data_IF_152614681211
#
_entry.id   IF_152614681211
#
_cell.length_a   1.000
_cell.length_b   1.000
_cell.length_c   1.000
_cell.angle_alpha   90.00
_cell.angle_beta   90.00
_cell.angle_gamma   90.00
#
_symmetry.space_group_name_H-M   'P 1'
#
loop_
_entity.id
_entity.type
_entity.pdbx_description
1 polymer ?
#
# COMPACT_ATOMS: atom_id res chain seq x y z
N UNK A 1 27.68 2.93 15.34
CA UNK A 1 27.05 1.66 14.54
C UNK A 1 26.13 1.20 14.75
N UNK A 2 24.70 0.87 14.33
CA UNK A 2 23.84 0.31 14.90
C UNK A 2 23.90 -1.22 13.50
N UNK A 3 24.12 -2.23 14.81
CA UNK A 3 24.01 -3.75 14.01
C UNK A 3 22.64 -4.14 12.83
N UNK A 4 22.74 -4.27 11.96
CA UNK A 4 21.64 -4.74 11.13
C UNK A 4 20.31 -6.27 12.02
N UNK A 5 21.21 -6.72 12.41
CA UNK A 5 21.11 -7.88 13.53
C UNK A 5 19.96 -7.73 14.92
N UNK A 6 20.03 -5.75 15.32
CA UNK A 6 19.39 -5.44 16.51
C UNK A 6 18.18 -5.00 15.37
N UNK A 7 17.81 -4.57 14.50
CA UNK A 7 16.60 -3.86 13.55
C UNK A 7 15.60 -5.04 13.62
N UNK A 8 16.16 -6.42 13.11
CA UNK A 8 15.45 -7.65 12.72
C UNK A 8 14.67 -8.16 14.07
N UNK A 9 15.21 -8.29 15.28
CA UNK A 9 14.16 -8.67 16.01
C UNK A 9 13.18 -7.42 16.85
N UNK A 10 13.19 -6.29 16.59
CA UNK A 10 12.31 -5.64 16.76
C UNK A 10 11.05 -6.04 15.40
N UNK A 11 11.56 -5.92 14.71
CA UNK A 11 9.87 -6.45 13.41
C UNK A 11 9.30 -7.51 13.87
N UNK A 12 10.74 -8.94 14.08
CA UNK A 12 10.08 -10.11 14.11
C UNK A 12 9.12 -10.27 15.84
N UNK A 13 9.32 -9.07 16.37
CA UNK A 13 8.69 -9.11 17.84
C UNK A 13 7.36 -8.49 17.73
N UNK A 14 7.81 -7.70 16.94
CA UNK A 14 6.15 -6.88 16.17
C UNK A 14 5.15 -7.81 15.53
N UNK A 15 5.68 -8.49 14.95
CA UNK A 15 4.70 -9.51 14.13
C UNK A 15 4.64 -10.59 14.71
N UNK A 16 5.17 -11.41 15.72
CA UNK A 16 4.77 -11.87 16.92
C UNK A 16 3.98 -12.07 18.02
N UNK A 17 3.70 -10.55 18.03
CA UNK A 17 2.80 -10.17 19.43
C UNK A 17 1.28 -10.29 19.00
N UNK A 18 1.05 -11.78 19.71
CA UNK A 18 -0.17 -12.32 19.49
C UNK A 18 -1.22 -12.29 21.08
N UNK A 19 -2.04 -11.38 20.69
CA UNK A 19 -2.81 -11.42 22.31
C UNK A 19 -3.06 -9.69 22.89
N UNK A 20 -2.23 -8.79 22.59
CA UNK A 20 -2.57 -7.59 22.52
C UNK A 20 -3.54 -6.88 21.68
N UNK A 21 -4.74 -6.80 22.12
CA UNK A 21 -5.41 -5.97 21.13
C UNK A 21 -5.59 -4.57 21.52
N UNK A 22 -5.03 -3.94 20.07
CA UNK A 22 -4.72 -2.69 20.19
C UNK A 22 -6.02 -1.68 20.96
N UNK A 23 -5.33 -1.25 21.80
CA UNK A 23 -6.38 0.31 22.02
C UNK A 23 -6.31 0.88 20.36
N UNK A 24 -7.53 0.43 20.01
CA UNK A 24 -7.62 0.98 18.25
C UNK A 24 -8.72 2.27 18.85
N UNK A 25 -7.92 3.32 18.07
CA UNK A 25 -8.87 4.20 18.08
C UNK A 25 -10.26 4.02 17.67
N UNK A 26 -11.32 5.00 18.03
CA UNK A 26 -12.87 4.86 18.14
C UNK A 26 -12.69 4.63 16.52
N UNK A 27 -12.10 5.37 15.53
CA UNK A 27 -12.60 5.14 14.28
C UNK A 27 -11.68 3.77 13.67
N UNK A 28 -11.05 3.02 14.63
CA UNK A 28 -10.52 1.39 14.47
C UNK A 28 -11.75 0.48 14.94
N UNK A 29 -12.67 0.91 15.99
CA UNK A 29 -13.44 0.09 16.49
C UNK A 29 -14.19 -1.28 15.78
N UNK A 30 -14.48 -2.51 16.21
CA UNK A 30 -14.96 -3.64 15.40
C UNK A 30 -16.09 -3.23 15.28
N UNK A 31 -17.07 -2.16 15.97
CA UNK A 31 -18.79 -1.95 15.88
C UNK A 31 -18.62 -1.19 14.91
N UNK A 32 -17.35 -0.61 13.88
CA UNK A 32 -18.07 0.09 12.53
C UNK A 32 -18.65 -0.83 11.78
N UNK A 33 -19.73 -0.04 11.23
CA UNK A 33 -20.44 -0.91 9.91
C UNK A 33 -19.68 -0.61 8.52
N UNK A 34 -19.13 -1.90 8.32
CA UNK A 34 -18.10 -2.28 7.34
C UNK A 34 -19.34 -2.07 6.43
N UNK A 35 -19.31 -0.75 5.44
CA UNK A 35 -19.41 -0.55 4.65
C UNK A 35 -18.98 -1.32 3.27
N UNK A 36 -20.12 -1.72 2.76
CA UNK A 36 -19.79 -2.90 1.07
C UNK A 36 -18.94 -2.09 0.30
N UNK A 37 -17.92 -2.03 0.22
CA UNK A 37 -16.94 -1.48 -0.65
C UNK A 37 -17.63 -1.56 -2.14
N UNK A 38 -18.71 -2.24 -2.77
CA UNK A 38 -18.68 -2.29 -3.86
C UNK A 38 -19.38 -1.56 -4.92
N UNK A 39 -19.09 -0.18 -4.49
CA UNK A 39 -19.41 0.84 -4.60
C UNK A 39 -18.14 1.72 -5.24
N UNK A 40 -17.32 1.71 -4.48
CA UNK A 40 -15.90 2.19 -4.63
C UNK A 40 -15.02 1.68 -5.87
N UNK A 41 -15.29 2.35 -7.00
CA UNK A 41 -15.32 2.15 -8.52
C UNK A 41 -13.61 3.38 -8.02
N UNK A 42 -12.97 3.07 -9.64
CA UNK A 42 -11.97 4.26 -10.03
C UNK A 42 -12.64 5.08 -11.30
N UNK A 43 -14.05 5.21 -10.82
CA UNK A 43 -14.73 6.46 -11.69
C UNK A 43 -14.15 7.46 -11.82
N UNK A 44 -13.59 8.30 -12.85
CA UNK A 44 -13.13 9.60 -13.12
C UNK A 44 -12.21 9.69 -12.44
N UNK A 45 -10.88 8.84 -12.40
CA UNK A 45 -9.65 8.15 -13.19
C UNK A 45 -9.05 7.93 -14.68
N UNK A 46 -10.05 7.81 -15.10
CA UNK A 46 -10.24 7.75 -16.64
C UNK A 46 -11.76 8.30 -17.49
N UNK A 47 -11.60 8.73 -18.53
CA UNK A 47 -13.01 9.06 -19.32
C UNK A 47 -13.45 7.30 -19.32
N UNK A 48 -14.58 7.61 -19.39
CA UNK A 48 -15.71 6.47 -19.68
C UNK A 48 -15.22 5.60 -21.34
N UNK A 49 -14.86 4.31 -20.99
CA UNK A 49 -14.51 3.73 -22.08
C UNK A 49 -12.91 3.61 -22.65
N UNK A 50 -12.09 4.41 -21.64
CA UNK A 50 -10.40 4.33 -21.80
C UNK A 50 -9.64 3.45 -21.18
N UNK A 51 -8.80 3.04 -21.45
CA UNK A 51 -7.94 2.42 -20.42
C UNK A 51 -7.16 2.76 -19.40
N UNK A 52 -7.93 2.67 -18.20
CA UNK A 52 -7.68 3.18 -16.82
C UNK A 52 -6.28 3.13 -16.41
N UNK A 53 -5.42 2.03 -17.16
CA UNK A 53 -4.16 1.87 -16.53
C UNK A 53 -3.25 2.97 -17.38
N UNK A 54 -3.16 3.11 -18.53
CA UNK A 54 -3.02 4.44 -19.15
C UNK A 54 -3.30 5.72 -18.92
N UNK A 55 -4.24 5.90 -18.54
CA UNK A 55 -5.03 7.21 -17.78
C UNK A 55 -4.21 7.53 -16.41
N UNK A 56 -3.79 6.67 -15.65
CA UNK A 56 -3.38 6.42 -14.22
C UNK A 56 -1.78 6.54 -14.42
N UNK A 57 -1.28 5.76 -15.67
CA UNK A 57 0.60 6.42 -15.77
C UNK A 57 0.28 7.70 -16.15
N UNK A 58 -0.65 8.28 -17.00
CA UNK A 58 -0.60 9.92 -17.40
C UNK A 58 -0.13 10.81 -16.18
N UNK A 59 -1.24 10.15 -15.57
CA UNK A 59 -1.12 10.57 -13.68
C UNK A 59 -0.25 10.93 -13.33
N UNK A 60 0.45 9.64 -13.16
CA UNK A 60 1.87 9.52 -12.56
C UNK A 60 3.16 10.11 -12.89
N UNK A 61 3.29 10.52 -14.47
CA UNK A 61 4.18 11.00 -15.25
C UNK A 61 3.78 12.46 -14.65
N UNK A 62 2.51 13.18 -14.83
CA UNK A 62 2.35 14.57 -14.66
C UNK A 62 2.55 15.06 -13.63
N UNK A 63 2.59 14.15 -12.13
CA UNK A 63 2.46 14.26 -11.26
C UNK A 63 3.85 13.66 -10.38
N UNK A 64 5.08 13.33 -11.31
CA UNK A 64 6.42 13.47 -11.07
C UNK A 64 6.91 12.19 -10.56
N UNK A 65 5.55 11.81 -10.54
CA UNK A 65 5.51 10.11 -9.39
C UNK A 65 5.69 8.82 -10.31
N UNK A 66 5.75 8.67 -11.74
CA UNK A 66 6.54 7.60 -12.77
C UNK A 66 7.63 7.78 -12.48
N UNK A 67 8.39 6.95 -11.52
CA UNK A 67 10.10 6.37 -11.93
C UNK A 67 10.27 6.02 -13.19
N UNK A 68 11.07 6.58 -13.62
CA UNK A 68 11.69 6.48 -15.40
C UNK A 68 12.26 4.99 -15.39
N UNK A 69 12.77 4.63 -14.26
CA UNK A 69 13.93 3.64 -13.67
C UNK A 69 12.55 2.20 -13.86
N UNK A 70 12.05 2.20 -13.93
CA UNK A 70 10.06 1.48 -13.36
C UNK A 70 10.67 0.32 -13.08
N UNK A 71 10.79 0.41 -11.81
CA UNK A 71 10.80 -0.57 -10.22
C UNK A 71 9.25 -0.92 -10.39
N UNK A 72 8.97 -1.77 -10.93
CA UNK A 72 7.42 -2.38 -10.62
C UNK A 72 7.46 -2.53 -8.98
N UNK A 73 5.82 -2.96 -9.01
CA UNK A 73 5.63 -2.95 -7.33
C UNK A 73 6.30 -4.05 -7.12
N UNK A 74 6.39 -4.92 -7.64
CA UNK A 74 7.18 -6.26 -7.58
C UNK A 74 8.51 -6.21 -7.04
N UNK A 75 9.22 -5.46 -8.06
CA UNK A 75 10.54 -5.02 -7.87
C UNK A 75 10.76 -4.34 -6.23
N UNK A 76 9.87 -3.76 -5.83
CA UNK A 76 9.70 -2.97 -4.82
C UNK A 76 9.74 -4.38 -3.16
N UNK A 77 8.77 -4.97 -3.53
CA UNK A 77 8.46 -6.22 -2.72
C UNK A 77 9.65 -6.93 -2.90
N UNK A 78 10.13 -7.66 -3.90
CA UNK A 78 11.12 -8.98 -3.88
C UNK A 78 12.26 -8.46 -4.33
N UNK A 79 12.75 -7.23 -4.48
CA UNK A 79 14.06 -6.51 -4.89
C UNK A 79 14.09 -6.36 -6.04
N UNK A 80 14.75 -5.44 -7.04
CA UNK A 80 15.16 -5.36 -8.17
C UNK A 80 15.40 -6.40 -8.73
N UNK A 81 15.17 -7.74 -9.61
CA UNK A 81 16.01 -8.61 -10.00
C UNK A 81 16.34 -9.90 -8.92
N UNK A 82 15.74 -10.87 -8.55
CA UNK A 82 16.45 -11.81 -8.71
C UNK A 82 15.99 -13.10 -9.74
#
# INVERSE_FOLDING_TARGET
MTNPDETTNDVASVWSASGQSPDLDEDCNPNKVCRNMKEITFDGYAEPGTDLTAAWKATLEREGKLSPDGESLRDLVFGSGR
#
